data_IF_385704424384
#
_entry.id   IF_385704424384
#
_cell.length_a   1.000
_cell.length_b   1.000
_cell.length_c   1.000
_cell.angle_alpha   90.00
_cell.angle_beta   90.00
_cell.angle_gamma   90.00
#
_symmetry.space_group_name_H-M   'P 1'
#
loop_
_entity.id
_entity.type
_entity.pdbx_description
1 polymer ?
#
# COMPACT_ATOMS: atom_id res chain seq x y z
N UNK A 1 2.07 1.54 -21.76
CA UNK A 1 2.42 0.85 -20.76
C UNK A 1 2.99 0.88 -19.18
N UNK A 2 1.64 0.60 -18.53
CA UNK A 2 2.35 1.01 -17.12
C UNK A 2 3.70 0.50 -16.45
N UNK A 3 4.39 1.03 -15.72
CA UNK A 3 5.43 0.98 -15.28
C UNK A 3 5.75 0.14 -13.90
N UNK A 4 6.10 -1.16 -13.00
CA UNK A 4 6.23 -1.62 -12.32
C UNK A 4 7.73 -1.67 -11.49
N UNK A 5 7.68 -1.80 -10.57
CA UNK A 5 8.36 -1.53 -8.95
C UNK A 5 9.63 -2.61 -9.70
N UNK A 6 10.84 -2.56 -9.15
CA UNK A 6 11.67 -3.61 -9.81
C UNK A 6 12.27 -4.68 -9.14
N UNK A 7 11.72 -6.31 -9.22
CA UNK A 7 11.42 -7.47 -9.08
C UNK A 7 11.90 -7.76 -7.46
N UNK A 8 13.69 -6.69 -7.21
CA UNK A 8 13.64 -7.49 -5.78
C UNK A 8 13.21 -6.45 -4.95
N UNK A 9 12.79 -5.30 -5.25
CA UNK A 9 11.90 -4.14 -4.64
C UNK A 9 10.34 -5.03 -3.85
N UNK A 10 9.85 -5.39 -4.90
CA UNK A 10 8.26 -6.38 -5.00
C UNK A 10 8.32 -7.70 -3.85
N UNK A 11 9.43 -8.84 -4.28
CA UNK A 11 10.55 -9.33 -3.30
C UNK A 11 10.31 -9.24 -1.64
N UNK A 12 11.01 -8.12 -1.72
CA UNK A 12 11.52 -7.75 -0.43
C UNK A 12 9.84 -7.30 0.06
N UNK A 13 9.15 -6.77 -0.30
CA UNK A 13 8.15 -6.22 0.04
C UNK A 13 7.08 -7.44 0.30
N UNK A 14 6.84 -7.98 -0.46
CA UNK A 14 6.11 -9.58 -0.49
C UNK A 14 6.70 -10.09 0.90
N UNK A 15 7.84 -9.73 1.38
CA UNK A 15 8.23 -10.93 2.48
C UNK A 15 8.28 -9.88 3.47
N UNK A 16 7.73 -8.80 3.84
CA UNK A 16 7.89 -7.62 4.94
C UNK A 16 6.58 -7.32 5.06
N UNK A 17 6.30 -7.42 6.46
CA UNK A 17 5.06 -7.72 7.55
C UNK A 17 4.61 -6.07 6.96
N UNK A 18 5.71 -5.14 7.42
CA UNK A 18 5.29 -4.03 7.35
C UNK A 18 6.14 -2.77 5.91
N UNK A 19 5.68 -2.05 5.48
CA UNK A 19 6.22 -1.17 4.40
C UNK A 19 5.79 0.67 4.81
N UNK A 20 7.41 0.67 4.83
CA UNK A 20 7.45 2.07 5.17
C UNK A 20 6.78 3.80 4.41
N UNK A 21 5.66 4.53 4.41
CA UNK A 21 5.07 5.16 3.65
C UNK A 21 5.66 6.56 3.80
N UNK A 22 6.10 7.70 2.61
CA UNK A 22 6.12 8.80 3.34
C UNK A 22 5.19 9.46 2.35
N UNK A 23 4.10 10.14 1.88
CA UNK A 23 3.23 10.57 1.46
C UNK A 23 3.67 11.92 1.11
N UNK A 24 3.52 12.52 -0.45
CA UNK A 24 3.50 13.58 -0.64
C UNK A 24 5.20 14.34 -1.19
N UNK A 25 5.34 14.99 -1.61
CA UNK A 25 6.69 15.28 -2.85
C UNK A 25 7.55 15.84 -1.67
N UNK A 26 7.18 16.44 -0.36
CA UNK A 26 8.07 16.83 0.83
C UNK A 26 8.19 15.75 1.84
N UNK A 27 9.66 15.72 2.51
CA UNK A 27 10.73 14.87 2.95
C UNK A 27 10.94 15.04 4.27
N UNK A 28 9.94 15.95 4.76
CA UNK A 28 10.75 16.40 6.18
C UNK A 28 9.81 15.33 6.94
N UNK A 29 8.85 14.70 6.78
CA UNK A 29 8.06 13.56 7.31
C UNK A 29 8.51 12.54 7.80
N UNK A 30 8.50 11.55 8.74
CA UNK A 30 8.98 9.95 9.08
C UNK A 30 7.86 8.90 8.01
N UNK A 31 8.64 7.96 7.61
CA UNK A 31 8.25 7.02 7.36
C UNK A 31 7.23 6.36 8.19
N UNK A 32 5.68 5.99 7.51
CA UNK A 32 4.80 5.59 8.59
C UNK A 32 4.88 3.79 7.92
N UNK A 33 5.01 3.30 9.30
CA UNK A 33 4.43 1.55 8.74
C UNK A 33 2.79 1.55 8.81
N UNK A 34 2.86 0.79 7.45
CA UNK A 34 1.82 0.19 6.84
C UNK A 34 1.40 -1.36 6.55
N UNK A 35 0.45 -1.66 5.92
CA UNK A 35 0.25 -3.29 5.42
C UNK A 35 0.32 -3.02 4.32
N UNK A 36 1.12 -3.67 3.51
CA UNK A 36 1.06 -3.85 2.19
C UNK A 36 0.76 -5.05 1.29
N UNK A 37 0.35 -5.28 0.34
CA UNK A 37 0.64 -6.64 -0.27
C UNK A 37 0.72 -6.77 -2.11
N UNK A 38 1.24 -7.83 -2.49
CA UNK A 38 1.73 -7.77 -4.18
C UNK A 38 0.53 -8.66 -4.60
N UNK A 39 0.11 -8.38 -5.77
CA UNK A 39 -0.66 -9.31 -6.70
C UNK A 39 -0.11 -8.70 -8.17
N UNK A 40 0.12 -10.06 -8.82
CA UNK A 40 0.65 -10.15 -10.27
C UNK A 40 2.07 -9.11 -10.18
N UNK A 41 2.94 -8.77 -8.96
CA UNK A 41 4.11 -8.13 -9.51
C UNK A 41 3.75 -6.68 -9.31
N UNK A 42 2.91 -6.46 -8.74
CA UNK A 42 2.32 -5.32 -8.31
C UNK A 42 1.84 -4.75 -6.96
N UNK A 43 2.31 -3.59 -5.82
CA UNK A 43 2.24 -3.35 -4.81
C UNK A 43 1.26 -2.37 -4.37
N UNK A 44 0.43 -2.82 -3.55
CA UNK A 44 -0.73 -2.63 -3.06
C UNK A 44 -1.11 -1.96 -1.91
N UNK A 45 -1.99 -1.00 -1.08
CA UNK A 45 -2.30 -0.76 0.16
C UNK A 45 -3.58 0.10 0.10
N UNK A 46 -4.21 -0.47 1.57
CA UNK A 46 -5.24 0.16 2.12
C UNK A 46 -5.30 0.87 3.29
N UNK A 47 -5.88 2.19 3.21
CA UNK A 47 -5.97 2.77 4.91
C UNK A 47 -6.79 1.81 5.66
N UNK A 48 -6.31 1.96 7.05
CA UNK A 48 -7.00 1.43 7.81
C UNK A 48 -8.33 2.93 8.42
N UNK A 49 -7.42 4.01 8.44
CA UNK A 49 -8.12 5.21 8.86
C UNK A 49 -7.59 6.27 7.56
N UNK A 50 -9.31 7.12 7.74
CA UNK A 50 -8.82 8.07 6.88
C UNK A 50 -8.62 9.69 7.30
N UNK A 51 -7.95 9.68 8.38
CA UNK A 51 -7.71 11.21 8.79
C UNK A 51 -7.34 11.97 7.85
N UNK A 52 -6.94 13.04 8.02
CA UNK A 52 -6.76 14.68 7.05
C UNK A 52 -5.56 14.57 6.81
N UNK A 53 -4.58 14.32 7.87
CA UNK A 53 -3.27 14.48 7.45
C UNK A 53 -3.00 13.35 7.33
N UNK A 54 -3.69 11.64 7.62
CA UNK A 54 -3.16 10.52 6.92
C UNK A 54 -2.24 10.75 5.86
N UNK A 55 -1.64 9.21 5.26
CA UNK A 55 -0.89 9.32 4.53
C UNK A 55 -1.93 9.06 2.74
N UNK A 56 -3.06 8.15 3.20
CA UNK A 56 -3.80 8.17 1.70
C UNK A 56 -4.54 9.64 1.55
N UNK A 57 -5.19 10.12 2.66
CA UNK A 57 -5.54 11.47 2.39
C UNK A 57 -4.35 12.36 1.21
N UNK A 58 -3.14 12.63 2.21
CA UNK A 58 -2.19 13.26 1.69
C UNK A 58 -2.34 12.98 0.24
N UNK A 59 -2.06 11.59 -0.31
CA UNK A 59 -1.99 10.92 -1.35
C UNK A 59 -3.22 11.40 -2.37
N UNK A 60 -4.00 11.65 -1.81
CA UNK A 60 -5.07 12.28 -2.55
C UNK A 60 -4.87 13.63 -3.42
N UNK A 61 -4.08 14.32 -2.61
CA UNK A 61 -3.40 15.87 -2.74
C UNK A 61 -2.50 16.01 -3.63
N UNK A 62 -1.39 15.10 -3.18
CA UNK A 62 -0.13 14.82 -3.84
C UNK A 62 0.29 13.65 -4.10
N UNK A 63 0.01 12.90 -5.14
CA UNK A 63 0.39 11.60 -5.02
C UNK A 63 2.09 11.00 -5.27
N UNK A 64 3.02 12.14 -5.38
CA UNK A 64 4.46 11.52 -5.42
C UNK A 64 4.44 11.46 -3.70
N UNK A 65 5.39 10.45 -3.77
CA UNK A 65 6.06 10.09 -2.48
C UNK A 65 7.35 8.73 -2.64
N UNK A 66 7.31 8.34 -1.56
CA UNK A 66 8.29 7.38 -1.12
C UNK A 66 7.76 6.25 -0.51
N UNK A 67 8.53 5.31 -0.58
CA UNK A 67 8.57 3.66 0.09
C UNK A 67 9.30 3.34 0.32
N UNK A 68 9.48 2.70 1.57
CA UNK A 68 10.95 1.94 2.47
C UNK A 68 10.88 0.58 2.32
N UNK A 69 11.71 -0.46 2.27
CA UNK A 69 11.15 -2.11 2.82
C UNK A 69 12.83 -2.30 2.55
N UNK A 70 13.12 -2.54 4.48
CA UNK A 70 14.35 -2.43 4.71
C UNK A 70 15.42 -1.28 4.99
N UNK A 71 16.30 -1.37 4.35
CA UNK A 71 17.13 0.36 3.94
C UNK A 71 17.00 0.70 2.54
N UNK A 72 16.01 0.18 1.92
CA UNK A 72 15.77 0.64 0.75
C UNK A 72 14.30 1.87 0.22
N UNK A 73 14.64 2.39 -0.06
CA UNK A 73 13.81 3.75 -0.55
C UNK A 73 13.71 3.88 -1.79
N UNK A 74 11.87 3.73 -2.43
CA UNK A 74 11.71 3.92 -3.91
C UNK A 74 10.86 5.18 -4.01
N UNK A 75 11.10 6.03 -4.83
CA UNK A 75 9.97 6.98 -5.18
C UNK A 75 9.29 6.70 -5.99
N UNK A 76 7.78 6.73 -5.65
CA UNK A 76 6.61 6.08 -6.23
C UNK A 76 5.43 7.47 -6.73
N UNK A 77 4.98 6.74 -7.31
CA UNK A 77 2.91 7.77 -7.66
C UNK A 77 2.54 6.56 -7.04
N UNK A 78 1.29 7.34 -6.16
CA UNK A 78 0.05 6.07 -5.68
C UNK A 78 -0.88 6.84 -6.95
N UNK A 79 -1.35 5.39 -6.96
CA UNK A 79 -2.39 5.46 -8.29
C UNK A 79 -4.27 4.57 -7.30
N UNK A 80 -4.93 5.43 -7.50
CA UNK A 80 -5.96 4.66 -7.11
C UNK A 80 -6.62 3.36 -7.87
N UNK A 81 -6.82 2.71 -7.12
CA UNK A 81 -7.06 1.59 -7.69
C UNK A 81 -8.74 0.89 -7.61
N UNK A 82 -9.80 0.89 -8.62
CA UNK A 82 -11.30 1.00 -8.63
C UNK A 82 -11.20 -0.28 -9.21
N UNK A 83 -11.08 -0.99 -9.96
CA UNK A 83 -11.45 -2.39 -10.73
C UNK A 83 -12.00 -3.71 -9.35
N UNK A 84 -12.93 -3.86 -9.85
CA UNK A 84 -13.64 -5.34 -9.23
C UNK A 84 -12.97 -5.65 -8.47
N UNK A 85 -12.22 -6.81 -9.79
CA UNK A 85 -11.76 -8.12 -9.70
C UNK A 85 -10.12 -8.02 -9.15
N UNK A 86 -9.60 -6.55 -9.63
CA UNK A 86 -8.20 -6.40 -8.62
C UNK A 86 -8.44 -5.92 -7.22
N UNK A 87 -9.56 -5.72 -6.65
CA UNK A 87 -10.00 -5.26 -5.37
C UNK A 87 -10.19 -6.73 -4.73
N UNK A 88 -10.80 -7.61 -5.05
CA UNK A 88 -11.01 -8.79 -4.34
C UNK A 88 -9.69 -9.84 -4.75
N UNK A 89 -8.71 -9.77 -5.90
CA UNK A 89 -7.52 -10.24 -5.51
C UNK A 89 -6.62 -9.72 -4.47
N UNK A 90 -6.95 -8.34 -4.01
CA UNK A 90 -6.17 -7.99 -2.69
C UNK A 90 -6.52 -8.45 -1.46
N UNK A 91 -7.88 -8.19 -1.22
CA UNK A 91 -8.62 -9.33 -0.52
C UNK A 91 -7.82 -10.11 0.06
N UNK A 92 -8.06 -11.14 -0.62
CA UNK A 92 -7.25 -12.39 -0.75
C UNK A 92 -6.09 -12.48 -0.46
N UNK A 93 -5.19 -11.37 -0.95
CA UNK A 93 -3.74 -11.12 -0.57
C UNK A 93 -3.45 -10.71 0.68
N UNK A 94 -4.25 -9.82 1.47
CA UNK A 94 -4.05 -9.48 2.71
C UNK A 94 -4.83 -11.08 3.38
N UNK A 95 -5.35 -11.28 3.62
CA UNK A 95 -6.02 -12.82 4.30
C UNK A 95 -4.68 -13.73 3.87
N UNK A 96 -3.90 -14.15 2.80
CA UNK A 96 -3.16 -14.69 2.76
C UNK A 96 -1.54 -14.16 3.81
N UNK A 97 -1.61 -12.96 3.31
CA UNK A 97 -0.04 -12.55 4.05
C UNK A 97 -0.65 -12.39 5.56
N UNK A 98 -1.47 -11.78 6.31
CA UNK A 98 -1.62 -11.52 7.21
C UNK A 98 -2.42 -12.65 8.23
N UNK A 99 -1.74 -13.52 8.69
CA UNK A 99 -2.85 -15.04 9.35
C UNK A 99 -2.75 -15.06 10.65
N UNK A 100 -1.99 -14.21 11.20
CA UNK A 100 -1.85 -14.54 12.76
C UNK A 100 -3.33 -13.69 13.16
N UNK A 101 -3.73 -14.63 14.23
CA UNK A 101 -5.06 -14.64 14.78
C UNK A 101 -5.70 -13.15 15.55
N UNK A 102 -4.37 -12.01 15.78
CA UNK A 102 -4.71 -10.41 16.13
C UNK A 102 -4.40 -9.93 14.33
N UNK A 103 -4.26 -10.34 13.41
CA UNK A 103 -4.00 -10.00 12.57
C UNK A 103 -5.88 -9.72 11.57
N UNK A 104 -6.44 -10.98 12.07
CA UNK A 104 -7.78 -11.16 11.50
C UNK A 104 -9.00 -10.13 11.55
N UNK A 105 -8.70 -9.06 12.64
CA UNK A 105 -9.68 -7.91 13.07
C UNK A 105 -9.60 -7.18 11.72
N UNK A 106 -8.12 -6.81 11.47
CA UNK A 106 -7.79 -6.20 10.54
C UNK A 106 -8.20 -6.59 9.02
N UNK A 107 -7.38 -7.38 9.00
CA UNK A 107 -7.82 -8.13 6.98
C UNK A 107 -9.28 -8.07 7.06
N UNK A 108 -10.06 -8.82 8.14
CA UNK A 108 -11.71 -8.60 7.99
C UNK A 108 -12.52 -7.27 7.73
N UNK A 109 -11.61 -6.20 8.37
CA UNK A 109 -11.89 -4.60 8.02
C UNK A 109 -11.52 -4.06 7.30
N UNK A 110 -10.49 -4.76 6.47
CA UNK A 110 -10.11 -3.91 5.27
C UNK A 110 -11.20 -4.39 3.96
N UNK A 111 -11.74 -5.10 4.33
CA UNK A 111 -12.91 -5.93 3.08
C UNK A 111 -13.96 -4.96 3.42
N UNK A 112 -14.39 -3.86 4.34
CA UNK A 112 -15.37 -3.11 4.32
C UNK A 112 -15.16 -2.18 3.09
N UNK A 113 -16.32 -1.83 2.40
CA UNK A 113 -17.10 -0.83 1.23
C UNK A 113 -15.83 0.58 1.32
N UNK A 114 -16.23 1.48 2.44
CA UNK A 114 -15.37 2.35 3.02
C UNK A 114 -13.55 2.60 2.83
N UNK A 115 -13.11 1.07 3.00
CA UNK A 115 -11.65 0.89 3.42
C UNK A 115 -11.13 0.25 1.87
N UNK A 116 -12.09 -0.66 1.08
CA UNK A 116 -12.25 -0.71 -0.47
C UNK A 116 -11.62 0.37 -1.18
N UNK A 117 -12.33 1.07 -0.84
CA UNK A 117 -12.14 2.82 -1.46
C UNK A 117 -10.92 3.78 -1.49
N UNK A 118 -10.13 2.52 -0.26
CA UNK A 118 -8.85 3.45 -0.24
C UNK A 118 -7.81 2.79 -0.45
N UNK A 119 -7.83 1.81 -1.64
CA UNK A 119 -6.60 1.31 -2.66
C UNK A 119 -6.46 1.60 -3.30
N UNK A 120 -4.80 1.67 -2.88
CA UNK A 120 -3.47 2.30 -4.10
C UNK A 120 -2.89 1.34 -4.58
N UNK A 121 -2.18 1.70 -5.28
CA UNK A 121 -1.09 0.90 -6.26
C UNK A 121 0.09 2.08 -5.95
N UNK A 122 1.22 1.42 -5.78
CA UNK A 122 2.60 2.12 -5.90
C UNK A 122 3.16 1.92 -7.15
N UNK A 123 3.40 2.93 -7.35
CA UNK A 123 4.14 2.46 -9.34
C UNK A 123 5.58 3.51 -9.39
N UNK A 124 6.45 2.96 -9.72
CA UNK A 124 7.50 3.86 -10.03
C UNK A 124 7.59 5.52 -10.69
N UNK A 125 8.18 6.44 -10.09
CA UNK A 125 7.76 7.88 -10.56
C UNK A 125 8.92 8.24 -11.51
#
# INVERSE_FOLDING_TARGET
>A
MKRRLPPGIVEAMDESSILGVRAGARTDHRFIGIWAVVVDGRVFARSWMQQADGWYRTFLRDPLGVIQVGDRQVRIRAVRVRGQRIRDQIERAYADKYRSRSSLKYVRGFRTERRRDTTIEFVPR
#
